data_IF_474652418924
#
_entry.id   IF_474652418924
#
_cell.length_a   1.000
_cell.length_b   1.000
_cell.length_c   1.000
_cell.angle_alpha   90.00
_cell.angle_beta   90.00
_cell.angle_gamma   90.00
#
_symmetry.space_group_name_H-M   'P 1'
#
loop_
_entity.id
_entity.type
_entity.pdbx_description
1 polymer ?
#
# COMPACT_ATOMS: atom_id res chain seq x y z
N UNK A 1 -9.63 -8.57 20.58
CA UNK A 1 -10.91 -8.23 19.37
C UNK A 1 -11.70 -9.09 20.07
N UNK A 2 -13.05 -8.40 19.98
CA UNK A 2 -14.27 -8.91 20.48
C UNK A 2 -14.78 -10.00 19.55
N UNK A 3 -15.79 -11.06 20.20
CA UNK A 3 -16.40 -11.78 18.94
C UNK A 3 -17.05 -11.26 17.51
N UNK A 4 -17.02 -9.72 17.31
CA UNK A 4 -17.53 -9.27 16.05
C UNK A 4 -16.36 -8.81 15.09
N UNK A 5 -15.21 -9.39 15.63
CA UNK A 5 -14.02 -8.53 15.14
C UNK A 5 -13.30 -7.36 15.07
N UNK A 6 -14.00 -6.48 16.05
CA UNK A 6 -13.48 -5.13 16.33
C UNK A 6 -12.36 -5.21 17.71
N UNK A 7 -11.51 -4.07 17.16
CA UNK A 7 -10.72 -3.88 18.43
C UNK A 7 -11.41 -3.21 19.81
N UNK A 8 -10.85 -4.05 20.92
CA UNK A 8 -11.51 -3.84 22.23
C UNK A 8 -11.37 -2.43 22.44
N UNK A 9 -11.91 -1.37 23.02
CA UNK A 9 -12.01 0.19 22.99
C UNK A 9 -10.53 0.44 24.21
N UNK A 10 -10.75 -0.63 25.16
CA UNK A 10 -9.27 -1.11 26.05
C UNK A 10 -9.03 -2.42 25.74
N UNK A 11 -7.85 -2.40 25.58
CA UNK A 11 -7.25 -3.88 25.71
C UNK A 11 -7.15 -4.49 26.77
N UNK A 12 -7.96 -5.99 26.66
CA UNK A 12 -8.33 -6.63 27.99
C UNK A 12 -7.07 -8.14 28.52
N UNK A 13 -6.45 -8.32 28.87
CA UNK A 13 -5.50 -8.76 28.90
C UNK A 13 -4.53 -8.20 30.02
N UNK A 14 -3.46 -8.77 30.89
CA UNK A 14 -2.18 -8.43 31.33
C UNK A 14 -0.85 -8.78 30.79
N UNK A 15 -0.44 -7.55 30.38
CA UNK A 15 0.51 -7.24 29.37
C UNK A 15 1.24 -5.84 30.68
N UNK A 16 1.83 -6.79 31.85
CA UNK A 16 2.37 -6.27 32.75
C UNK A 16 2.28 -5.51 33.27
N UNK A 17 1.28 -4.35 33.46
CA UNK A 17 1.08 -3.16 33.80
C UNK A 17 2.20 -2.04 33.32
N UNK A 18 2.12 -2.40 32.03
CA UNK A 18 3.49 -1.11 31.68
C UNK A 18 2.23 0.13 31.53
N UNK A 19 3.34 1.19 32.03
CA UNK A 19 2.94 2.45 31.75
C UNK A 19 3.25 3.05 30.39
N UNK A 20 3.09 2.40 29.31
CA UNK A 20 3.38 2.81 28.06
C UNK A 20 3.03 4.47 27.75
N UNK A 21 3.62 5.31 27.22
CA UNK A 21 3.24 6.38 26.64
C UNK A 21 2.08 6.71 25.39
N UNK A 22 1.29 7.34 25.20
CA UNK A 22 0.10 7.56 24.00
C UNK A 22 1.08 7.10 22.88
N UNK A 23 1.62 7.40 22.86
CA UNK A 23 2.83 7.34 21.18
C UNK A 23 2.57 5.97 21.15
N UNK A 24 3.64 5.34 21.79
CA UNK A 24 3.68 3.77 21.81
C UNK A 24 2.59 2.74 22.17
N UNK A 25 1.68 3.33 22.54
CA UNK A 25 0.58 2.70 22.77
C UNK A 25 -0.75 2.39 21.68
N UNK A 26 -0.26 3.74 20.99
CA UNK A 26 -1.23 3.98 19.51
C UNK A 26 -0.15 3.79 18.21
N UNK A 27 0.84 3.30 18.22
CA UNK A 27 1.68 2.66 17.23
C UNK A 27 1.61 1.12 17.86
N UNK A 28 1.11 0.49 18.94
CA UNK A 28 1.11 -0.70 18.93
C UNK A 28 -0.15 -1.39 18.67
N UNK A 29 -1.41 -0.24 18.76
CA UNK A 29 -3.17 -0.58 18.46
C UNK A 29 -2.66 -0.22 16.78
N UNK A 30 -2.05 0.81 15.47
CA UNK A 30 -2.07 0.80 14.36
C UNK A 30 -1.10 -0.68 13.61
N UNK A 31 -0.29 -0.97 14.64
CA UNK A 31 0.17 -2.44 13.66
C UNK A 31 -0.82 -3.42 13.87
N UNK A 32 -1.02 -3.94 15.04
CA UNK A 32 -1.85 -5.13 15.47
C UNK A 32 -3.09 -4.47 14.54
N UNK A 33 -3.89 -3.36 14.70
CA UNK A 33 -4.57 -3.59 13.45
C UNK A 33 -4.27 -3.74 12.09
N UNK A 34 -3.31 -3.06 11.38
CA UNK A 34 -2.80 -3.52 10.17
C UNK A 34 -2.73 -4.58 9.89
N UNK A 35 -1.64 -5.53 10.92
CA UNK A 35 -1.25 -6.84 10.74
C UNK A 35 -2.59 -7.93 10.62
N UNK A 36 -3.79 -7.75 11.45
CA UNK A 36 -5.26 -8.44 11.41
C UNK A 36 -5.95 -8.02 10.26
N UNK A 37 -6.06 -6.92 9.85
CA UNK A 37 -6.91 -6.21 8.86
C UNK A 37 -6.48 -6.21 7.81
N UNK A 38 -5.12 -6.14 7.23
CA UNK A 38 -4.70 -6.22 5.72
C UNK A 38 -4.50 -7.48 5.16
N UNK A 39 -4.25 -7.88 3.97
CA UNK A 39 -3.55 -9.17 3.35
C UNK A 39 -2.04 -8.97 3.44
N UNK A 40 -1.39 -8.54 3.96
CA UNK A 40 0.26 -8.55 4.50
C UNK A 40 0.64 -10.32 4.85
N UNK A 41 -0.46 -10.75 5.55
CA UNK A 41 -0.39 -11.90 6.20
C UNK A 41 -1.54 -12.66 5.79
N UNK A 42 -1.55 -14.10 5.76
CA UNK A 42 -2.70 -15.04 5.42
C UNK A 42 -3.51 -15.29 6.28
N UNK A 43 -4.66 -15.37 6.21
CA UNK A 43 -5.81 -16.45 6.95
C UNK A 43 -5.12 -17.17 7.86
N UNK A 44 -4.35 -18.22 7.86
CA UNK A 44 -3.81 -19.22 8.28
C UNK A 44 -2.76 -18.90 9.57
N UNK A 45 -2.30 -17.74 9.48
CA UNK A 45 -1.19 -17.03 10.10
C UNK A 45 -2.02 -15.97 10.99
N UNK A 46 -3.21 -15.53 10.76
CA UNK A 46 -4.28 -14.86 11.68
C UNK A 46 -5.08 -15.49 12.80
N UNK A 47 -5.40 -16.80 12.13
CA UNK A 47 -5.82 -17.99 13.02
C UNK A 47 -4.78 -18.41 13.84
N UNK A 48 -3.60 -18.60 13.77
CA UNK A 48 -2.38 -19.03 14.90
C UNK A 48 -2.28 -17.76 15.55
N UNK A 49 -2.21 -16.34 15.49
CA UNK A 49 -1.52 -15.20 16.22
C UNK A 49 -3.13 -15.33 17.30
N UNK A 50 -4.52 -15.58 16.48
CA UNK A 50 -5.34 -15.86 17.53
C UNK A 50 -5.24 -16.74 19.04
N UNK A 51 -4.71 -17.89 18.29
CA UNK A 51 -4.96 -19.18 19.34
C UNK A 51 -3.91 -18.82 20.06
N UNK A 52 -4.27 -18.50 21.10
CA UNK A 52 -3.76 -17.69 22.33
C UNK A 52 -3.17 -19.31 23.63
N UNK A 53 -3.61 -20.19 23.17
CA UNK A 53 -3.70 -21.43 24.21
C UNK A 53 -2.57 -21.90 23.36
N UNK A 54 -2.02 -22.28 22.49
CA UNK A 54 -0.96 -23.08 21.20
C UNK A 54 -0.04 -22.63 21.28
N UNK A 55 0.91 -23.53 21.87
CA UNK A 55 2.06 -23.82 21.87
C UNK A 55 2.87 -23.69 20.61
N UNK A 56 2.56 -23.96 19.31
CA UNK A 56 2.91 -24.50 18.03
C UNK A 56 2.12 -24.04 17.23
N UNK A 57 2.25 -23.78 16.53
CA UNK A 57 1.34 -24.10 14.90
C UNK A 57 0.79 -25.14 14.76
N UNK A 58 1.61 -26.28 15.03
CA UNK A 58 0.57 -27.58 14.95
C UNK A 58 -0.64 -27.50 15.76
N UNK A 59 -0.64 -27.55 16.89
CA UNK A 59 -1.30 -27.17 17.97
C UNK A 59 -2.65 -26.57 17.70
N UNK A 60 -2.55 -25.45 17.55
CA UNK A 60 -3.16 -24.05 16.85
C UNK A 60 -4.02 -24.58 15.44
N UNK A 61 -3.34 -25.32 14.46
CA UNK A 61 -4.30 -26.06 13.51
C UNK A 61 -5.15 -27.12 14.01
N UNK A 62 -4.45 -28.13 14.80
CA UNK A 62 -4.84 -29.61 14.97
C UNK A 62 -6.44 -28.92 15.98
N UNK A 63 -6.33 -27.91 16.85
CA UNK A 63 -7.59 -27.11 17.78
C UNK A 63 -8.58 -26.81 16.58
N UNK A 64 -8.18 -26.18 15.94
CA UNK A 64 -9.07 -25.12 14.17
C UNK A 64 -9.61 -26.45 13.51
N UNK A 65 -9.22 -27.57 13.23
CA UNK A 65 -9.56 -28.77 12.60
C UNK A 65 -10.65 -29.77 13.29
N UNK A 66 -10.56 -29.48 14.50
CA UNK A 66 -11.50 -29.99 15.20
C UNK A 66 -12.98 -29.54 15.17
N UNK A 67 -13.64 -28.92 14.74
CA UNK A 67 -14.29 -27.94 14.19
C UNK A 67 -14.69 -27.06 13.15
N UNK A 68 -14.01 -27.80 12.14
CA UNK A 68 -13.99 -27.25 10.74
C UNK A 68 -14.35 -28.61 10.10
N UNK A 69 -15.26 -28.20 8.70
CA UNK A 69 -15.32 -29.43 7.99
C UNK A 69 -14.23 -29.53 7.39
N UNK A 70 -14.31 -31.18 6.31
CA UNK A 70 -12.88 -31.44 6.19
C UNK A 70 -12.52 -30.49 4.85
N UNK A 71 -13.39 -30.20 3.95
CA UNK A 71 -12.82 -28.69 2.87
C UNK A 71 -12.44 -28.00 3.78
N UNK A 72 -12.45 -27.45 5.08
CA UNK A 72 -11.66 -26.20 5.47
C UNK A 72 -10.74 -26.41 5.94
N UNK A 73 -10.38 -27.92 6.24
CA UNK A 73 -9.02 -28.54 7.27
C UNK A 73 -7.87 -27.89 6.38
N UNK A 74 -7.05 -27.39 7.87
CA UNK A 74 -5.95 -26.90 7.18
C UNK A 74 -4.87 -27.93 7.45
N UNK A 75 -3.55 -28.06 6.54
CA UNK A 75 -2.45 -29.02 6.52
C UNK A 75 -1.47 -28.50 7.47
N UNK A 76 -1.39 -29.03 8.38
CA UNK A 76 -0.22 -28.70 9.39
C UNK A 76 0.80 -27.62 8.29
N UNK A 77 1.61 -28.75 7.90
CA UNK A 77 2.80 -28.49 6.74
C UNK A 77 2.74 -27.45 5.74
N UNK A 78 1.68 -27.40 5.21
CA UNK A 78 1.15 -26.15 4.33
C UNK A 78 1.04 -24.52 5.55
N UNK A 79 0.11 -24.69 6.39
CA UNK A 79 0.32 -23.91 7.61
C UNK A 79 1.58 -23.31 8.06
N UNK A 80 2.88 -24.32 8.68
CA UNK A 80 3.95 -24.10 8.75
C UNK A 80 4.65 -22.95 7.51
N UNK A 81 4.85 -23.65 6.66
CA UNK A 81 5.42 -23.07 5.33
C UNK A 81 4.56 -21.61 4.82
N UNK A 82 3.01 -21.38 4.97
CA UNK A 82 2.74 -20.17 4.95
C UNK A 82 3.01 -19.21 5.83
N UNK A 83 3.12 -19.51 6.84
CA UNK A 83 3.18 -18.61 8.79
C UNK A 83 5.26 -18.34 8.02
N UNK A 84 5.92 -18.98 7.91
CA UNK A 84 7.17 -18.88 7.45
C UNK A 84 7.15 -17.55 6.24
N UNK A 85 6.57 -18.14 5.48
CA UNK A 85 6.72 -17.13 4.14
C UNK A 85 6.10 -15.83 4.67
N UNK A 86 5.06 -15.68 5.76
CA UNK A 86 4.38 -14.38 5.94
C UNK A 86 5.36 -13.77 6.89
N UNK A 87 6.08 -14.54 7.97
CA UNK A 87 7.22 -13.80 8.94
C UNK A 87 8.31 -13.49 8.02
N UNK A 88 8.94 -14.61 6.93
CA UNK A 88 10.00 -13.30 6.26
C UNK A 88 9.30 -12.05 5.18
N UNK A 89 8.16 -12.07 4.76
CA UNK A 89 7.45 -10.75 4.33
C UNK A 89 7.60 -9.79 5.62
N UNK A 90 7.15 -10.04 6.49
CA UNK A 90 7.24 -9.05 7.76
C UNK A 90 8.25 -8.70 7.90
N UNK A 91 9.37 -9.82 8.07
CA UNK A 91 10.88 -9.10 8.61
C UNK A 91 11.68 -8.00 7.22
N UNK A 92 10.86 -7.95 5.99
CA UNK A 92 11.16 -6.86 5.02
C UNK A 92 10.81 -5.43 5.50
N UNK A 93 10.15 -5.28 5.89
CA UNK A 93 9.52 -3.88 7.05
C UNK A 93 9.99 -3.41 8.53
N UNK A 94 9.84 -4.59 9.06
CA UNK A 94 9.91 -4.54 10.36
C UNK A 94 10.83 -5.44 11.17
N UNK A 95 12.11 -5.44 12.10
CA UNK A 95 12.93 -5.83 12.23
C UNK A 95 12.61 -7.08 13.20
N UNK A 96 13.09 -8.21 13.60
CA UNK A 96 12.57 -9.40 14.31
C UNK A 96 11.70 -8.78 16.37
N UNK A 97 12.72 -8.02 16.13
CA UNK A 97 13.36 -7.28 17.71
C UNK A 97 11.73 -6.40 17.90
N UNK A 98 11.24 -5.42 16.46
CA UNK A 98 10.92 -4.31 16.85
C UNK A 98 9.69 -4.21 18.02
N UNK A 99 8.98 -5.47 18.22
CA UNK A 99 7.62 -5.36 19.66
C UNK A 99 8.07 -4.98 20.74
N UNK A 100 9.78 -5.99 20.99
CA UNK A 100 10.38 -6.16 22.52
C UNK A 100 10.92 -4.57 22.56
N UNK A 101 11.87 -4.01 21.30
CA UNK A 101 12.09 -2.39 21.59
C UNK A 101 11.29 -1.49 22.03
N UNK A 102 9.99 -1.88 21.44
CA UNK A 102 8.63 -0.80 21.46
C UNK A 102 8.52 -1.00 22.90
N UNK A 103 8.18 -2.72 23.31
CA UNK A 103 7.36 -2.45 24.85
C UNK A 103 8.59 -2.56 25.74
N UNK A 104 9.74 -2.63 25.67
CA UNK A 104 10.78 -2.57 27.19
C UNK A 104 11.78 -1.40 27.14
N UNK A 105 12.23 -1.11 25.70
CA UNK A 105 13.17 -0.20 26.04
C UNK A 105 12.61 1.02 25.44
N UNK A 106 12.59 2.21 26.82
CA UNK A 106 12.56 3.20 26.94
C UNK A 106 13.12 3.89 25.49
N UNK A 107 14.11 4.05 25.49
CA UNK A 107 14.90 4.45 24.11
C UNK A 107 14.79 4.09 22.22
N UNK A 108 13.94 3.21 22.29
CA UNK A 108 13.82 3.25 21.57
C UNK A 108 13.00 3.99 20.11
N UNK A 109 14.06 3.51 19.13
CA UNK A 109 13.61 4.94 17.34
C UNK A 109 12.64 4.41 17.34
N UNK A 110 11.26 4.59 17.86
CA UNK A 110 9.50 4.89 17.57
C UNK A 110 9.54 5.33 16.02
N UNK A 111 9.80 6.43 16.10
CA UNK A 111 9.76 6.95 14.51
C UNK A 111 10.35 6.63 13.13
N UNK A 112 11.42 6.18 13.30
CA UNK A 112 11.32 4.97 12.68
C UNK A 112 10.59 3.91 12.14
N UNK A 113 10.24 3.16 13.50
CA UNK A 113 8.82 2.36 13.34
C UNK A 113 7.87 2.89 12.63
N UNK A 114 7.21 3.86 13.40
CA UNK A 114 5.79 4.51 12.58
C UNK A 114 6.36 4.60 11.09
N UNK A 115 7.14 5.17 10.29
CA UNK A 115 7.72 5.30 9.34
C UNK A 115 7.73 4.18 8.59
N UNK A 116 8.11 2.87 9.02
CA UNK A 116 8.41 1.67 8.58
C UNK A 116 6.72 1.04 8.33
N UNK A 117 5.40 0.98 9.43
CA UNK A 117 4.55 0.81 9.36
C UNK A 117 3.50 1.82 8.53
N UNK A 118 4.04 2.97 8.30
CA UNK A 118 3.08 3.53 7.12
C UNK A 118 3.36 3.34 5.72
N UNK A 119 4.56 2.75 5.38
CA UNK A 119 5.25 2.08 4.44
C UNK A 119 4.60 0.68 4.03
N UNK A 120 4.64 -0.07 5.18
CA UNK A 120 3.58 -1.32 5.06
C UNK A 120 2.40 -1.05 4.63
N UNK A 121 1.81 -0.16 5.45
CA UNK A 121 0.15 1.04 5.41
C UNK A 121 0.04 0.63 3.56
N UNK A 122 0.99 1.97 3.23
CA UNK A 122 1.12 1.86 1.76
C UNK A 122 0.99 1.21 0.71
N UNK A 123 2.01 -0.21 0.79
CA UNK A 123 2.13 -1.15 -0.09
C UNK A 123 0.98 -2.12 0.27
N UNK A 124 0.23 -2.00 1.18
CA UNK A 124 -0.99 -2.92 1.52
C UNK A 124 -2.53 -2.40 1.40
N UNK A 125 -1.94 -1.27 1.48
CA UNK A 125 -3.32 -0.18 0.95
C UNK A 125 -4.44 -0.49 -0.16
N UNK A 126 -5.58 -0.29 -0.20
CA UNK A 126 -6.43 -0.38 -1.38
C UNK A 126 -5.95 0.63 -2.02
N UNK A 127 -6.31 0.43 -3.47
CA UNK A 127 -5.41 1.50 -4.73
C UNK A 127 -6.45 2.44 -3.97
N UNK A 128 -5.60 3.70 -3.99
CA UNK A 128 -5.77 5.00 -3.75
C UNK A 128 -7.26 5.83 -4.63
N UNK A 129 -8.03 5.83 -4.52
CA UNK A 129 -9.17 6.38 -5.47
C UNK A 129 -8.72 7.87 -6.29
N UNK A 130 -8.41 8.53 -5.15
CA UNK A 130 -7.76 9.72 -6.01
C UNK A 130 -6.45 9.62 -7.26
N UNK A 131 -5.68 8.78 -7.11
CA UNK A 131 -5.25 8.38 -7.77
C UNK A 131 -5.62 7.78 -9.32
N UNK A 132 -6.80 6.80 -9.17
CA UNK A 132 -7.54 6.92 -10.38
C UNK A 132 -8.26 7.96 -11.49
N UNK A 133 -8.00 9.49 -10.72
CA UNK A 133 -8.21 10.97 -11.48
C UNK A 133 -7.00 11.24 -12.17
N UNK A 134 -5.63 10.56 -12.12
CA UNK A 134 -4.67 10.43 -12.81
C UNK A 134 -4.35 9.82 -13.71
N UNK A 135 -4.04 10.13 -15.62
CA UNK A 135 -3.69 8.97 -16.36
C UNK A 135 -2.60 9.37 -16.57
N UNK A 136 -1.83 9.11 -15.39
CA UNK A 136 -0.37 8.78 -15.73
C UNK A 136 0.07 7.60 -15.12
N UNK A 137 0.93 6.53 -15.49
CA UNK A 137 1.05 5.86 -14.59
C UNK A 137 2.06 6.06 -13.15
N UNK A 138 2.20 6.03 -12.51
CA UNK A 138 2.98 6.25 -11.62
C UNK A 138 4.13 5.48 -10.93
N UNK A 139 5.40 5.34 -11.14
CA UNK A 139 6.28 3.84 -10.61
C UNK A 139 5.80 3.29 -8.99
N UNK A 140 5.91 2.41 -8.75
CA UNK A 140 5.40 1.84 -7.34
C UNK A 140 7.04 1.85 -6.86
N UNK A 141 7.15 3.02 -6.00
CA UNK A 141 8.18 2.91 -5.19
C UNK A 141 8.36 2.94 -3.72
N UNK A 142 9.37 3.23 -2.57
CA UNK A 142 9.13 3.49 -1.29
C UNK A 142 7.92 4.81 -1.20
N UNK A 143 7.16 4.89 -0.55
CA UNK A 143 7.18 6.28 -0.12
C UNK A 143 8.12 7.09 0.68
N UNK A 144 8.46 8.37 0.48
CA UNK A 144 8.99 9.08 0.98
C UNK A 144 7.92 10.16 2.03
N UNK A 145 8.67 10.49 3.30
CA UNK A 145 7.94 11.38 4.17
C UNK A 145 8.09 12.62 4.03
N UNK A 146 9.04 12.77 3.30
CA UNK A 146 9.31 14.30 2.50
C UNK A 146 9.60 14.84 1.66
N UNK A 147 9.32 15.46 0.85
CA UNK A 147 9.90 16.06 -0.52
C UNK A 147 10.08 17.64 -0.36
N UNK A 148 10.99 18.00 -0.82
CA UNK A 148 11.61 19.79 -1.00
C UNK A 148 10.43 20.31 -1.62
N UNK A 149 10.07 21.44 -1.45
CA UNK A 149 8.91 22.77 -1.63
C UNK A 149 9.12 22.90 -3.15
N UNK A 150 10.22 22.73 -3.72
CA UNK A 150 10.93 23.07 -5.17
C UNK A 150 10.41 21.72 -5.65
N UNK A 151 10.93 20.52 -5.32
CA UNK A 151 10.50 19.05 -5.87
C UNK A 151 9.06 18.70 -5.96
N UNK A 152 8.54 18.84 -4.73
CA UNK A 152 6.65 19.14 -4.99
C UNK A 152 6.21 20.16 -5.51
N UNK A 153 6.31 21.23 -6.41
CA UNK A 153 5.95 22.43 -7.03
C UNK A 153 6.49 21.72 -8.42
N UNK A 154 7.67 20.82 -8.58
CA UNK A 154 7.65 20.48 -9.98
C UNK A 154 6.79 19.21 -10.27
N UNK A 155 6.67 18.59 -9.06
CA UNK A 155 5.82 16.66 -9.55
C UNK A 155 4.43 18.00 -9.46
N UNK A 156 3.53 19.02 -9.33
CA UNK A 156 2.53 18.80 -9.10
C UNK A 156 2.55 19.90 -10.83
N UNK A 157 3.64 20.47 -10.99
CA UNK A 157 3.87 20.53 -12.60
C UNK A 157 3.53 19.58 -13.60
N UNK A 158 4.34 18.28 -13.31
CA UNK A 158 4.08 17.28 -14.26
C UNK A 158 3.04 16.57 -13.99
N UNK A 159 2.32 16.44 -13.18
CA UNK A 159 1.27 15.39 -13.01
C UNK A 159 0.11 16.51 -13.10
N UNK A 160 -0.24 17.52 -13.44
CA UNK A 160 -1.38 18.58 -13.73
C UNK A 160 -1.87 18.36 -15.17
N UNK A 161 -1.24 18.27 -16.36
CA UNK A 161 -1.08 18.01 -17.93
C UNK A 161 -2.52 16.22 -17.79
N UNK A 162 -1.68 15.41 -16.76
CA UNK A 162 -2.74 14.55 -16.98
C UNK A 162 -3.88 14.31 -16.46
N UNK A 163 -4.06 14.76 -15.23
CA UNK A 163 -5.62 15.22 -14.40
C UNK A 163 -6.36 15.08 -15.50
N UNK A 164 -7.42 13.96 -15.11
CA UNK A 164 -8.94 13.41 -16.19
C UNK A 164 -9.29 14.70 -16.12
N UNK A 165 -9.81 15.65 -15.09
CA UNK A 165 -10.48 16.95 -15.75
C UNK A 165 -10.05 17.75 -16.59
N UNK A 166 -8.83 17.74 -16.01
CA UNK A 166 -8.04 19.02 -17.25
C UNK A 166 -7.75 18.58 -18.37
N UNK A 167 -7.55 17.03 -18.64
CA UNK A 167 -7.12 16.71 -20.26
C UNK A 167 -8.62 16.81 -20.71
N UNK A 168 -9.91 16.79 -20.35
CA UNK A 168 -11.60 16.94 -20.34
C UNK A 168 -11.53 18.33 -20.92
N UNK A 169 -11.31 19.19 -19.93
CA UNK A 169 -11.17 20.87 -19.99
C UNK A 169 -10.49 21.00 -21.42
N UNK A 170 -9.27 20.61 -21.39
CA UNK A 170 -8.43 20.70 -23.06
C UNK A 170 -9.26 20.50 -24.13
N UNK A 171 -10.13 18.91 -23.83
CA UNK A 171 -10.54 18.52 -25.56
C UNK A 171 -11.98 19.28 -25.91
N UNK A 172 -12.51 20.10 -24.21
CA UNK A 172 -13.86 20.73 -24.91
C UNK A 172 -13.43 22.28 -25.70
N UNK A 173 -12.14 21.90 -25.12
CA UNK A 173 -11.87 23.65 -25.45
C UNK A 173 -10.52 23.96 -26.30
N UNK A 174 -10.47 22.78 -27.35
CA UNK A 174 -9.84 22.88 -28.43
C UNK A 174 -9.99 23.29 -29.47
N UNK A 175 -9.43 24.26 -30.48
CA UNK A 175 -10.26 24.70 -31.38
C UNK A 175 -10.66 23.66 -32.68
N UNK A 176 -11.62 23.84 -32.72
CA UNK A 176 -12.32 22.75 -34.20
C UNK A 176 -11.31 23.09 -35.34
N UNK A 177 -10.47 23.26 -35.62
CA UNK A 177 -10.03 24.19 -37.10
C UNK A 177 -8.40 23.57 -36.38
N UNK A 178 -7.90 23.89 -35.61
CA UNK A 178 -6.48 23.36 -35.26
C UNK A 178 -6.75 21.86 -35.18
N UNK A 179 -7.86 21.07 -34.30
CA UNK A 179 -7.79 19.44 -34.56
C UNK A 179 -8.12 19.51 -36.02
N UNK A 180 -8.67 19.86 -36.82
CA UNK A 180 -8.82 19.76 -38.05
C UNK A 180 -7.62 19.87 -39.62
N UNK A 181 -6.47 20.76 -38.56
CA UNK A 181 -4.86 20.72 -39.45
C UNK A 181 -4.80 20.04 -39.08
N UNK A 182 -4.72 19.45 -37.52
CA UNK A 182 -4.09 17.74 -36.62
C UNK A 182 -4.03 16.67 -38.03
N UNK A 183 -5.42 16.39 -38.06
CA UNK A 183 -5.56 15.47 -39.14
C UNK A 183 -5.36 15.40 -40.14
N UNK A 184 -5.33 16.38 -41.02
CA UNK A 184 -4.78 16.79 -42.29
C UNK A 184 -3.01 16.63 -42.28
N UNK A 185 -2.58 16.81 -41.48
CA UNK A 185 -0.93 16.90 -40.85
C UNK A 185 -0.97 15.22 -40.91
N UNK A 186 -1.44 14.57 -40.41
CA UNK A 186 -1.88 13.06 -39.71
C UNK A 186 -1.87 12.24 -40.96
N UNK A 187 -2.56 12.67 -41.93
CA UNK A 187 -3.62 11.84 -42.78
C UNK A 187 -2.97 11.92 -44.70
N UNK A 188 -2.41 13.02 -44.32
CA UNK A 188 -2.24 13.63 -45.76
C UNK A 188 -0.81 12.40 -46.31
N UNK A 189 -0.82 11.50 -47.72
CA UNK A 189 0.27 11.09 -47.37
C UNK A 189 1.51 11.71 -48.45
N UNK A 190 1.27 12.80 -48.50
CA UNK A 190 2.22 13.63 -49.31
C UNK A 190 2.25 15.11 -48.94
N UNK A 191 3.25 15.50 -47.65
CA UNK A 191 2.93 17.19 -46.74
C UNK A 191 4.22 17.95 -48.18
N UNK A 192 4.29 18.86 -48.38
CA UNK A 192 5.58 19.99 -49.08
C UNK A 192 5.69 21.33 -48.01
N UNK A 193 6.84 21.85 -48.40
CA UNK A 193 6.84 22.83 -47.44
C UNK A 193 6.67 22.75 -46.06
N UNK A 194 5.88 24.12 -45.46
CA UNK A 194 5.89 24.44 -44.56
C UNK A 194 4.87 23.37 -43.47
N UNK A 195 4.05 22.27 -44.25
CA UNK A 195 3.41 21.64 -43.57
C UNK A 195 4.08 20.44 -43.52
N UNK A 196 5.27 19.65 -44.33
CA UNK A 196 6.02 18.73 -43.95
C UNK A 196 6.94 19.23 -43.07
N UNK A 197 6.86 20.21 -42.62
CA UNK A 197 8.16 21.07 -41.34
C UNK A 197 6.79 20.87 -40.09
N UNK A 198 5.87 21.47 -40.31
CA UNK A 198 4.88 21.10 -39.22
C UNK A 198 4.55 19.85 -38.74
N UNK A 199 4.11 18.56 -39.84
CA UNK A 199 4.01 17.43 -39.13
C UNK A 199 5.56 16.35 -38.77
N UNK A 200 6.38 17.16 -39.18
CA UNK A 200 7.69 16.83 -38.56
C UNK A 200 8.17 17.00 -37.35
N UNK A 201 7.35 18.22 -36.77
CA UNK A 201 7.73 18.72 -35.14
C UNK A 201 6.82 18.13 -34.75
N UNK A 202 5.52 17.79 -34.93
CA UNK A 202 4.37 16.80 -34.03
C UNK A 202 5.22 15.28 -34.10
N UNK A 203 5.32 14.56 -35.20
CA UNK A 203 5.87 13.29 -34.85
C UNK A 203 7.51 13.53 -33.88
N UNK A 204 7.86 14.37 -33.94
CA UNK A 204 9.04 14.36 -32.59
C UNK A 204 8.12 14.26 -31.54
N UNK A 205 7.45 15.22 -31.20
CA UNK A 205 6.44 14.95 -30.10
C UNK A 205 5.82 13.70 -29.79
N UNK A 206 5.46 13.00 -30.64
CA UNK A 206 4.65 11.69 -30.60
C UNK A 206 5.38 10.21 -30.56
N UNK A 207 6.52 10.59 -30.90
CA UNK A 207 7.41 9.46 -31.41
C UNK A 207 8.46 9.98 -30.98
#
# INVERSE_FOLDING_TARGET
MDYENNLYERPIGIIAKRNLDKKRDSFIRNYISFIMNSKIISDTTKLYIRSSSSNSVAAAIKNYNQTASEDEAINIKTAQSKINYDINKLLKYFPDNMLSEVLVHSSCNLDDYIRRLNLAIADYSKKNKLLDNLDLKIARVAAQESLEEDEFNELISIIKPYIKSHMRYIEENLDTKACGYLLYLMSTPQLDGENKERYNLVKQLLE
#
